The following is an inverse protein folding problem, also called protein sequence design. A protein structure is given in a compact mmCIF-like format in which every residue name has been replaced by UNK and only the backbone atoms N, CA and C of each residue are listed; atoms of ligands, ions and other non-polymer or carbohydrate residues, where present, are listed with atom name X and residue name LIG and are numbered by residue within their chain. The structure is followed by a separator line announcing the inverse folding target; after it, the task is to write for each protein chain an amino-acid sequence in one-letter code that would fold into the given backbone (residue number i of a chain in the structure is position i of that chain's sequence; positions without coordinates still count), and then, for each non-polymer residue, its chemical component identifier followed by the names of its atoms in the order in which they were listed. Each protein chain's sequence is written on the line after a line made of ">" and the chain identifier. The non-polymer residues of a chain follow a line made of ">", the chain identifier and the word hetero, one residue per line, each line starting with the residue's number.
data_IF_961508642403
#
_entry.id   IF_961508642403
#
_cell.length_a   1.000
_cell.length_b   1.000
_cell.length_c   1.000
_cell.angle_alpha   90.00
_cell.angle_beta   90.00
_cell.angle_gamma   90.00
#
_symmetry.space_group_name_H-M   'P 1'
#
loop_
_entity.id
_entity.type
_entity.pdbx_description
1 polymer ?
#
# COMPACT_ATOMS: atom_id res chain seq x y z
N UNK A 1 31.46 -22.11 -0.98
CA UNK A 1 30.26 -22.12 -0.92
C UNK A 1 29.74 -20.61 -1.01
N UNK A 2 29.31 -19.97 -1.33
CA UNK A 2 28.51 -18.42 -1.28
C UNK A 2 26.98 -19.25 -1.09
N UNK A 3 26.72 -19.25 -0.05
CA UNK A 3 24.77 -19.35 0.38
C UNK A 3 24.68 -18.21 -0.46
N UNK A 4 23.90 -18.69 -1.33
CA UNK A 4 22.85 -17.74 -2.05
C UNK A 4 22.04 -17.00 -0.51
N UNK A 5 22.78 -15.82 -0.44
CA UNK A 5 21.62 -15.01 0.50
C UNK A 5 20.59 -14.38 -0.40
N UNK A 6 19.45 -14.92 0.36
CA UNK A 6 18.41 -14.93 -0.38
C UNK A 6 17.97 -13.30 -0.25
N UNK A 7 17.73 -12.67 -0.83
CA UNK A 7 17.65 -11.22 -0.76
C UNK A 7 16.10 -11.22 -0.17
N UNK A 8 15.65 -10.64 1.15
CA UNK A 8 14.11 -10.76 0.99
C UNK A 8 13.96 -8.89 1.09
N UNK A 9 12.62 -8.05 0.56
CA UNK A 9 12.26 -6.77 -0.01
C UNK A 9 11.51 -6.82 0.94
N UNK A 10 11.42 -5.31 2.04
CA UNK A 10 9.73 -4.99 2.25
C UNK A 10 9.15 -4.23 0.96
N UNK A 11 8.28 -4.12 1.06
CA UNK A 11 7.61 -2.86 0.32
C UNK A 11 6.11 -2.09 1.34
N UNK A 12 6.64 -1.33 1.21
CA UNK A 12 5.13 -0.71 2.76
C UNK A 12 4.98 -0.02 2.03
N UNK A 13 3.51 -0.39 1.98
CA UNK A 13 2.42 1.04 0.81
C UNK A 13 1.19 0.93 1.18
N UNK A 14 0.64 2.03 0.60
CA UNK A 14 -0.63 2.45 0.52
C UNK A 14 -1.50 2.87 -0.44
N UNK A 15 -2.31 2.84 -1.06
CA UNK A 15 -2.96 2.74 -1.94
C UNK A 15 -4.30 3.85 -1.86
N UNK A 16 -4.32 5.08 -2.66
CA UNK A 16 -5.80 5.70 -2.48
C UNK A 16 -6.90 4.89 -3.49
N UNK A 17 -8.04 4.99 -3.77
CA UNK A 17 -8.93 4.63 -4.11
C UNK A 17 -10.30 5.44 -4.65
N UNK A 18 -10.59 5.10 -6.13
CA UNK A 18 -12.13 6.10 -6.09
C UNK A 18 -13.06 5.82 -4.97
N UNK A 19 -13.24 7.20 -4.37
CA UNK A 19 -14.38 6.62 -3.20
C UNK A 19 -15.80 8.16 -3.54
N UNK A 20 -16.60 7.97 -2.37
CA UNK A 20 -17.88 8.64 -2.69
C UNK A 20 -17.98 8.58 -1.37
N UNK A 21 -19.10 9.97 -1.28
CA UNK A 21 -19.83 10.20 0.09
C UNK A 21 -21.08 9.27 0.68
N UNK A 22 -21.13 8.42 1.71
CA UNK A 22 -22.48 7.91 1.98
C UNK A 22 -22.12 6.51 1.28
N UNK A 23 -23.32 5.88 1.38
CA UNK A 23 -23.41 4.55 1.02
C UNK A 23 -22.85 3.88 -0.67
N UNK A 24 -21.99 3.11 -0.34
CA UNK A 24 -21.55 3.48 -1.97
C UNK A 24 -21.16 1.55 -2.35
N UNK A 25 -21.76 0.85 -1.72
CA UNK A 25 -21.88 -0.65 -1.47
C UNK A 25 -22.43 -1.56 -2.99
N UNK A 26 -23.02 -0.51 -4.35
CA UNK A 26 -23.15 -0.65 -5.47
C UNK A 26 -21.94 -0.03 -6.70
N UNK A 27 -21.10 0.01 -5.65
CA UNK A 27 -19.51 1.05 -6.61
C UNK A 27 -18.58 0.54 -6.36
N UNK A 28 -18.29 -0.23 -7.60
CA UNK A 28 -16.74 -1.13 -7.71
C UNK A 28 -15.67 0.10 -6.96
N UNK A 29 -14.66 0.54 -6.17
CA UNK A 29 -13.53 1.05 -6.32
C UNK A 29 -12.02 0.42 -7.38
N UNK A 30 -11.53 1.56 -7.82
CA UNK A 30 -10.26 1.28 -8.64
C UNK A 30 -9.64 1.92 -7.93
N UNK A 31 -8.19 1.49 -7.73
CA UNK A 31 -7.09 2.19 -7.19
C UNK A 31 -6.63 3.41 -8.27
N UNK A 32 -6.48 4.41 -7.62
CA UNK A 32 -6.00 6.02 -7.95
C UNK A 32 -4.57 6.36 -8.10
N UNK A 33 -4.09 5.79 -7.05
CA UNK A 33 -2.66 6.09 -6.05
C UNK A 33 -2.25 5.00 -5.77
N UNK A 34 -0.54 4.51 -5.82
CA UNK A 34 0.20 3.96 -5.25
C UNK A 34 0.92 4.56 -4.62
N UNK A 35 1.22 4.45 -3.15
CA UNK A 35 2.46 5.19 -2.82
C UNK A 35 3.37 3.68 -1.96
N UNK A 36 4.76 4.01 -2.00
CA UNK A 36 5.56 3.08 -1.17
C UNK A 36 6.63 3.02 -0.92
N UNK A 37 7.14 2.91 -0.02
CA UNK A 37 8.68 2.55 0.13
C UNK A 37 9.04 1.22 0.22
N UNK A 38 10.21 1.05 -0.62
CA UNK A 38 11.41 -0.05 -0.56
C UNK A 38 11.85 0.15 0.49
N UNK A 39 12.10 -1.51 1.05
CA UNK A 39 13.16 -1.28 2.36
C UNK A 39 13.79 -3.00 1.83
N UNK A 40 15.30 -2.98 2.52
CA UNK A 40 15.86 -4.28 2.00
C UNK A 40 15.37 -5.03 3.60
N UNK A 41 16.04 -6.22 3.82
CA UNK A 41 15.90 -6.95 5.16
C UNK A 41 16.50 -6.43 6.64
N UNK A 42 17.12 -5.58 6.47
CA UNK A 42 17.83 -4.87 7.44
C UNK A 42 16.81 -3.50 7.73
N UNK A 43 15.95 -3.49 6.90
CA UNK A 43 15.36 -1.81 7.47
C UNK A 43 15.89 -0.90 6.88
N UNK A 44 16.62 -0.79 5.64
CA UNK A 44 17.47 0.34 5.10
C UNK A 44 16.51 0.71 3.78
N UNK A 45 15.97 1.77 3.77
CA UNK A 45 15.22 2.22 2.62
C UNK A 45 16.41 2.36 1.16
N UNK A 46 15.77 1.89 -0.03
CA UNK A 46 16.39 1.22 -0.99
C UNK A 46 15.81 2.44 -2.02
N UNK A 47 14.69 3.13 -2.19
CA UNK A 47 13.69 3.96 -2.92
C UNK A 47 12.25 4.05 -2.64
N UNK A 48 11.63 5.03 -2.99
CA UNK A 48 9.93 5.55 -2.75
C UNK A 48 9.51 5.29 -4.46
N UNK A 49 8.03 4.58 -3.93
CA UNK A 49 7.48 4.88 -5.45
C UNK A 49 5.91 5.76 -4.86
N UNK A 50 6.11 6.85 -6.41
CA UNK A 50 4.28 7.03 -5.93
C UNK A 50 3.97 7.55 -7.74
N UNK A 51 3.08 6.97 -7.80
CA UNK A 51 2.23 7.08 -9.05
C UNK A 51 0.80 6.81 -8.95
N UNK A 52 0.14 8.20 -9.91
CA UNK A 52 -1.18 7.94 -10.15
C UNK A 52 -1.52 7.03 -10.87
N UNK A 53 -3.06 6.71 -10.92
CA UNK A 53 -3.27 5.68 -11.75
C UNK A 53 -4.70 6.60 -12.51
N UNK A 54 -5.18 5.90 -13.67
CA UNK A 54 -6.25 6.65 -14.51
C UNK A 54 -7.64 5.41 -14.43
N UNK A 55 -8.24 5.64 -13.63
CA UNK A 55 -9.12 4.62 -13.38
C UNK A 55 -10.69 4.50 -14.55
N UNK A 56 -10.63 3.89 -14.94
CA UNK A 56 -11.44 3.26 -16.36
C UNK A 56 -12.67 3.31 -16.15
N UNK A 57 -13.76 2.61 -14.98
CA UNK A 57 -15.20 2.19 -14.54
C UNK A 57 -15.53 3.34 -14.25
N UNK A 58 -14.71 4.44 -13.61
CA UNK A 58 -15.52 5.62 -12.73
C UNK A 58 -14.02 6.89 -13.23
N UNK A 59 -13.96 7.05 -14.33
CA UNK A 59 -13.24 8.06 -14.58
C UNK A 59 -12.82 9.74 -14.02
N UNK A 60 -14.49 9.68 -13.49
CA UNK A 60 -14.77 11.17 -12.88
C UNK A 60 -14.38 10.78 -11.31
N UNK A 61 -13.72 11.37 -11.00
CA UNK A 61 -13.02 11.55 -9.39
C UNK A 61 -14.19 12.32 -8.49
N UNK A 62 -15.22 11.85 -7.42
CA UNK A 62 -16.21 12.56 -6.71
C UNK A 62 -15.79 13.71 -6.49
N UNK A 63 -16.58 14.77 -6.18
CA UNK A 63 -15.98 15.72 -5.19
C UNK A 63 -15.35 15.36 -3.68
N UNK A 64 -16.06 14.31 -2.89
CA UNK A 64 -15.77 13.93 -1.97
C UNK A 64 -14.17 13.28 -2.20
N UNK A 65 -14.05 12.21 -2.82
CA UNK A 65 -12.44 12.20 -3.30
C UNK A 65 -11.72 12.63 -3.49
N UNK A 66 -12.07 14.30 -3.84
CA UNK A 66 -10.71 14.73 -4.03
C UNK A 66 -10.39 15.03 -3.17
N UNK A 67 -12.05 16.37 -2.14
CA UNK A 67 -11.20 16.26 -1.17
C UNK A 67 -10.77 15.81 -0.18
N UNK A 68 -10.71 14.18 0.46
CA UNK A 68 -10.62 13.10 0.96
C UNK A 68 -8.99 13.30 0.51
N UNK A 69 -8.83 13.21 -0.62
CA UNK A 69 -7.06 12.32 -1.59
C UNK A 69 -6.39 13.72 -1.85
N UNK A 70 -7.11 14.82 -1.71
CA UNK A 70 -6.21 15.66 -2.53
C UNK A 70 -5.86 15.90 -3.60
N UNK A 71 -6.22 14.33 -4.36
CA UNK A 71 -6.07 14.20 -5.87
C UNK A 71 -6.87 14.61 -6.85
N UNK A 72 -6.12 15.41 -8.35
CA UNK A 72 -7.04 16.42 -8.26
C UNK A 72 -7.58 15.41 -10.21
N UNK A 73 -8.67 15.60 -10.84
CA UNK A 73 -8.41 15.03 -12.05
C UNK A 73 -7.88 15.12 -12.75
N UNK A 74 -7.01 15.67 -12.80
CA UNK A 74 -6.15 16.44 -13.85
C UNK A 74 -4.91 15.13 -13.96
N UNK A 75 -4.55 14.88 -12.07
CA UNK A 75 -3.82 13.92 -12.12
C UNK A 75 -3.85 12.54 -12.71
N UNK A 76 -5.20 12.25 -12.43
CA UNK A 76 -5.54 10.79 -12.94
C UNK A 76 -6.12 10.69 -14.51
N UNK A 77 -6.21 12.13 -15.11
CA UNK A 77 -5.66 12.17 -16.49
C UNK A 77 -4.99 12.11 -17.39
N UNK A 78 -3.71 12.13 -16.74
CA UNK A 78 -2.71 12.26 -17.28
C UNK A 78 -1.68 10.64 -16.52
N UNK A 79 -2.16 10.24 -15.89
CA UNK A 79 -1.85 8.82 -15.36
C UNK A 79 -1.75 7.65 -16.15
N UNK A 80 -1.05 6.91 -16.45
CA UNK A 80 -1.25 5.26 -17.49
C UNK A 80 -2.22 4.50 -16.82
N UNK A 81 -3.00 3.92 -17.26
CA UNK A 81 -3.94 3.00 -16.86
C UNK A 81 -3.00 1.72 -15.68
N UNK A 82 -4.37 1.28 -14.87
CA UNK A 82 -3.75 -0.04 -13.83
C UNK A 82 -2.54 -0.77 -14.73
N UNK A 83 -2.81 -1.67 -15.33
CA UNK A 83 -1.54 -2.56 -16.29
C UNK A 83 -0.54 -2.24 -16.38
N UNK A 84 -0.47 -0.90 -16.90
CA UNK A 84 0.87 -0.46 -17.07
C UNK A 84 1.61 0.30 -15.65
N UNK A 85 0.92 0.75 -15.04
CA UNK A 85 1.35 1.46 -13.46
C UNK A 85 1.47 -0.02 -12.48
N UNK A 86 1.12 -0.89 -12.65
CA UNK A 86 1.25 -2.26 -11.36
C UNK A 86 2.57 -2.87 -12.38
N UNK A 87 3.12 -3.02 -13.31
CA UNK A 87 3.84 -3.70 -14.24
C UNK A 87 5.56 -2.42 -13.78
N UNK A 88 5.04 -1.63 -13.59
CA UNK A 88 6.48 -0.60 -13.34
C UNK A 88 6.53 -0.74 -11.77
N UNK A 89 5.21 -0.85 -11.30
CA UNK A 89 5.61 -1.07 -9.78
C UNK A 89 5.98 -2.74 -8.86
N UNK A 90 5.78 -3.35 -10.16
CA UNK A 90 6.66 -5.17 -9.75
C UNK A 90 8.35 -4.92 -9.97
N UNK A 91 8.55 -4.16 -11.37
CA UNK A 91 9.84 -3.85 -11.59
C UNK A 91 10.54 -3.06 -10.43
N UNK A 92 10.04 -2.03 -9.99
CA UNK A 92 10.58 -1.36 -9.27
C UNK A 92 10.57 -1.64 -7.88
N UNK A 93 9.68 -2.56 -7.64
CA UNK A 93 10.05 -3.64 -6.29
C UNK A 93 10.65 -4.49 -6.23
N UNK A 94 11.63 -5.10 -7.45
CA UNK A 94 12.04 -6.30 -7.88
C UNK A 94 11.48 -7.50 -7.53
N UNK A 95 10.21 -7.52 -7.76
CA UNK A 95 9.10 -8.47 -6.89
C UNK A 95 9.22 -9.69 -7.75
N UNK A 96 9.84 -9.92 -9.70
CA UNK A 96 10.31 -11.16 -9.99
C UNK A 96 11.72 -11.57 -10.51
N UNK A 97 12.61 -10.74 -9.16
CA UNK A 97 14.20 -11.61 -9.20
C UNK A 97 14.65 -11.88 -7.74
N UNK A 98 13.46 -10.88 -6.60
CA UNK A 98 13.58 -11.29 -5.23
C UNK A 98 12.71 -11.88 -4.21
N UNK A 99 12.66 -12.11 -3.34
CA UNK A 99 11.15 -12.38 -2.26
C UNK A 99 11.27 -11.86 -1.68
N UNK A 100 9.80 -10.83 -1.71
CA UNK A 100 8.96 -9.76 -1.30
C UNK A 100 8.00 -9.81 -0.38
N UNK A 101 7.64 -8.53 0.63
CA UNK A 101 6.36 -8.99 2.02
C UNK A 101 5.55 -7.54 0.66
N UNK A 102 4.45 -7.41 1.02
CA UNK A 102 3.81 -6.77 0.80
C UNK A 102 2.82 -5.96 1.86
N UNK A 103 3.64 -4.98 2.49
CA UNK A 103 3.23 -4.84 4.55
C UNK A 103 2.41 -3.24 3.50
N UNK A 104 0.95 -3.78 4.37
CA UNK A 104 0.09 -2.39 4.73
C UNK A 104 -0.95 -2.54 5.99
N UNK A 105 -1.52 -0.96 6.09
CA UNK A 105 -2.41 -0.86 7.23
C UNK A 105 -3.84 -1.68 7.17
N UNK A 106 -3.77 -2.89 6.97
CA UNK A 106 -5.01 -3.53 7.03
C UNK A 106 -4.73 -4.84 5.78
N UNK A 107 -6.40 -5.00 5.20
CA UNK A 107 -6.31 -5.49 4.15
C UNK A 107 -6.99 -4.80 2.84
N UNK A 108 -7.40 -3.46 3.48
CA UNK A 108 -8.08 -3.03 1.94
C UNK A 108 -7.61 -2.72 0.59
N UNK A 109 -6.01 -2.65 0.95
CA UNK A 109 -5.09 -2.21 -0.05
C UNK A 109 -5.37 -3.38 -1.05
N UNK A 110 -4.82 -4.57 -0.23
CA UNK A 110 -4.80 -5.84 -1.32
C UNK A 110 -5.91 -6.13 -1.93
N UNK A 111 -7.15 -6.05 -1.32
CA UNK A 111 -8.51 -6.60 -1.91
C UNK A 111 -8.48 -5.85 -3.21
N UNK A 112 -8.26 -4.26 -3.26
CA UNK A 112 -8.73 -3.09 -4.20
C UNK A 112 -7.83 -3.77 -5.33
N UNK A 113 -6.19 -4.08 -5.02
CA UNK A 113 -5.63 -4.96 -6.09
C UNK A 113 -6.14 -6.24 -6.69
N UNK A 114 -6.53 -6.83 -5.93
CA UNK A 114 -7.12 -8.18 -6.56
C UNK A 114 -8.24 -7.54 -7.67
N UNK A 115 -8.67 -7.00 -6.96
CA UNK A 115 -10.47 -6.47 -8.26
C UNK A 115 -10.01 -5.86 -9.11
N UNK A 116 -8.77 -5.03 -8.98
CA UNK A 116 -8.19 -4.01 -10.41
C UNK A 116 -7.80 -5.32 -11.05
N UNK A 117 -6.82 -6.44 -10.48
CA UNK A 117 -6.54 -7.69 -11.40
C UNK A 117 -7.23 -8.01 -12.00
N UNK A 118 -8.65 -8.63 -11.07
CA UNK A 118 -9.42 -9.69 -12.28
C UNK A 118 -10.97 -8.23 -12.96
N UNK A 119 -10.93 -6.91 -12.90
CA UNK A 119 -11.07 -6.12 -13.80
C UNK A 119 -10.09 -5.97 -14.94
N UNK A 120 -8.98 -5.94 -14.89
CA UNK A 120 -8.05 -5.77 -16.23
C UNK A 120 -7.48 -6.82 -16.80
N UNK A 121 -8.24 -8.54 -16.45
CA UNK A 121 -7.55 -9.67 -16.49
C UNK A 121 -6.57 -9.84 -16.49
N UNK A 122 -5.56 -9.33 -15.08
CA UNK A 122 -4.28 -9.69 -14.54
C UNK A 122 -4.32 -10.77 -13.81
N UNK A 123 -3.20 -11.68 -13.69
CA UNK A 123 -2.56 -12.76 -12.85
C UNK A 123 -2.65 -11.37 -11.26
N UNK A 124 -2.98 -11.88 -10.04
CA UNK A 124 -2.99 -11.32 -9.01
C UNK A 124 -2.27 -11.73 -7.53
N UNK A 125 -1.22 -13.55 -8.31
CA UNK A 125 -0.66 -14.33 -7.35
C UNK A 125 0.25 -13.67 -6.52
N UNK A 126 0.87 -12.49 -7.10
CA UNK A 126 1.90 -11.35 -6.46
C UNK A 126 1.25 -10.59 -5.42
N UNK A 127 0.23 -10.56 -5.25
CA UNK A 127 -0.52 -9.99 -3.91
C UNK A 127 -0.84 -11.08 -2.63
N UNK A 128 -0.62 -12.45 -3.10
CA UNK A 128 -0.38 -13.62 -1.64
C UNK A 128 0.63 -13.41 -0.78
N UNK A 129 1.64 -12.33 -1.21
CA UNK A 129 2.44 -12.18 0.13
C UNK A 129 2.34 -10.80 0.67
N UNK A 130 1.13 -10.82 1.37
CA UNK A 130 0.90 -9.60 1.59
C UNK A 130 0.73 -9.64 3.49
N UNK A 131 1.21 -8.65 3.94
CA UNK A 131 1.58 -8.88 5.61
C UNK A 131 0.15 -7.97 5.89
N UNK A 132 -0.67 -8.05 6.53
CA UNK A 132 -1.50 -7.57 7.48
C UNK A 132 -0.81 -6.47 9.05
N UNK A 133 -0.88 -5.58 8.64
CA UNK A 133 0.34 -4.90 9.67
C UNK A 133 -0.40 -4.42 10.52
N UNK A 134 -2.13 -3.83 10.92
CA UNK A 134 -2.53 -3.67 11.32
C UNK A 134 -3.08 -4.82 12.34
N UNK A 135 -3.20 -6.01 11.93
CA UNK A 135 -4.03 -6.81 13.08
C UNK A 135 -2.64 -7.41 13.50
N UNK A 136 -1.40 -7.55 12.94
CA UNK A 136 -0.32 -7.57 13.87
C UNK A 136 0.08 -6.84 14.38
N UNK A 137 -0.02 -5.58 14.46
CA UNK A 137 0.20 -4.81 15.11
C UNK A 137 -0.61 -4.68 16.68
N UNK A 138 -1.87 -4.97 16.01
CA UNK A 138 -2.98 -5.13 17.60
C UNK A 138 -2.25 -6.34 18.55
N UNK A 139 -1.40 -7.57 17.64
CA UNK A 139 -1.40 -8.62 18.49
C UNK A 139 0.33 -8.51 19.42
N UNK A 140 1.53 -7.36 18.67
CA UNK A 140 2.17 -7.17 19.48
C UNK A 140 1.89 -6.64 20.37
N UNK A 141 1.63 -5.24 20.33
CA UNK A 141 0.57 -4.15 21.35
C UNK A 141 -0.04 -5.10 22.00
N UNK A 142 -0.69 -6.48 21.88
CA UNK A 142 -1.75 -7.08 22.85
C UNK A 142 -3.20 -6.07 23.08
N UNK A 143 -3.51 -5.69 22.35
CA UNK A 143 -4.43 -4.89 22.45
C UNK A 143 -5.81 -5.55 21.78
N UNK A 144 -6.86 -4.95 22.48
CA UNK A 144 -8.40 -6.06 22.18
C UNK A 144 -8.74 -5.30 21.08
N UNK A 145 -8.43 -4.33 19.97
CA UNK A 145 -9.24 -4.25 19.12
C UNK A 145 -7.91 -3.38 18.02
N UNK A 146 -8.19 -3.50 16.60
CA UNK A 146 -6.99 -2.75 15.87
C UNK A 146 -7.80 -0.96 15.91
N UNK A 147 -6.83 -0.61 15.41
CA UNK A 147 -6.56 0.97 15.34
C UNK A 147 -6.24 1.45 14.29
N UNK A 148 -6.43 2.52 13.50
CA UNK A 148 -6.04 2.84 12.64
C UNK A 148 -4.64 3.59 12.32
N UNK A 149 -4.13 4.25 11.70
CA UNK A 149 -2.67 4.47 11.49
C UNK A 149 -2.26 5.74 12.40
N UNK A 150 -3.37 6.87 12.40
CA UNK A 150 -2.98 7.83 13.34
C UNK A 150 -2.93 7.50 14.64
N UNK A 151 -3.75 6.65 15.08
CA UNK A 151 -3.83 6.15 16.03
C UNK A 151 -2.94 5.72 16.98
N UNK A 152 -1.85 4.69 15.71
CA UNK A 152 -0.84 3.73 15.90
C UNK A 152 0.21 4.82 16.25
N UNK A 153 0.76 6.00 15.35
CA UNK A 153 1.55 6.43 15.55
C UNK A 153 1.84 7.47 16.69
N UNK A 154 0.37 7.76 17.05
CA UNK A 154 0.39 8.59 18.35
C UNK A 154 0.87 8.17 19.50
N UNK A 155 0.36 7.02 19.26
CA UNK A 155 0.44 5.67 20.59
C UNK A 155 2.24 5.33 20.35
N UNK A 156 2.85 5.26 19.54
CA UNK A 156 4.59 5.00 19.16
C UNK A 156 5.10 5.88 19.30
N UNK A 157 4.72 7.37 19.80
CA UNK A 157 5.32 8.89 19.65
C UNK A 157 5.62 9.93 18.55
N UNK A 158 5.05 8.95 17.12
CA UNK A 158 5.67 9.64 16.02
C UNK A 158 4.35 11.33 15.34
N UNK A 159 4.69 12.02 15.17
CA UNK A 159 4.45 12.81 14.33
C UNK A 159 3.76 11.82 12.76
N UNK A 160 2.74 12.60 12.72
CA UNK A 160 2.31 12.37 10.98
C UNK A 160 3.27 13.81 9.85
N UNK A 161 3.92 13.23 8.95
CA UNK A 161 4.52 13.77 7.90
C UNK A 161 4.00 13.71 6.75
N UNK A 162 3.80 15.25 6.63
CA UNK A 162 2.95 15.13 5.01
C UNK A 162 1.30 15.53 4.50
N UNK A 163 0.91 15.22 3.76
CA UNK A 163 -0.75 14.98 3.83
C UNK A 163 -1.69 13.58 3.83
N UNK A 164 -2.32 13.50 5.34
CA UNK A 164 -2.94 12.39 5.21
C UNK A 164 -3.48 11.87 4.01
N UNK A 165 -4.14 10.80 3.51
CA UNK A 165 -4.84 10.02 2.50
C UNK A 165 -4.18 10.72 1.20
N UNK A 166 -2.83 10.33 0.90
CA UNK A 166 -2.12 10.36 0.13
C UNK A 166 -1.17 8.87 0.24
N UNK A 167 -0.74 8.19 -0.71
CA UNK A 167 -0.63 7.23 -0.80
C UNK A 167 0.84 7.28 -0.02
N UNK A 168 1.69 7.78 -0.72
CA UNK A 168 2.72 7.72 -0.47
C UNK A 168 3.24 8.70 1.18
N UNK A 169 2.69 9.37 1.41
CA UNK A 169 2.52 10.14 3.21
C UNK A 169 2.23 9.13 4.03
N UNK A 170 1.33 8.23 3.95
CA UNK A 170 0.70 7.52 4.61
C UNK A 170 1.48 6.10 4.59
N UNK A 171 2.55 5.73 3.48
CA UNK A 171 3.67 4.71 2.94
C UNK A 171 4.77 5.00 3.92
N UNK A 172 5.23 6.00 4.13
CA UNK A 172 5.75 6.87 5.02
C UNK A 172 6.09 7.16 6.02
N UNK A 173 5.02 6.94 6.83
CA UNK A 173 4.46 7.24 8.25
C UNK A 173 4.22 5.73 8.52
N UNK A 174 3.70 4.74 8.17
CA UNK A 174 3.68 3.20 8.18
C UNK A 174 4.98 2.66 8.36
N UNK A 175 5.76 3.13 7.33
CA UNK A 175 7.29 3.02 7.97
C UNK A 175 8.24 2.99 8.98
N UNK A 176 7.47 4.21 9.57
CA UNK A 176 8.40 4.61 10.93
C UNK A 176 7.87 3.32 11.98
N UNK A 177 6.70 3.30 11.86
CA UNK A 177 5.82 1.99 12.65
C UNK A 177 6.57 0.56 12.44
N UNK A 178 7.09 0.20 11.12
CA UNK A 178 7.15 -1.02 10.02
C UNK A 178 9.07 -0.98 11.26
N UNK A 179 10.12 -0.11 10.97
CA UNK A 179 11.14 -0.21 11.15
C UNK A 179 10.86 0.06 13.17
N UNK A 180 10.17 0.59 13.61
CA UNK A 180 10.23 0.39 15.48
C UNK A 180 10.00 -0.83 15.27
N UNK A 181 9.49 -1.75 14.81
CA UNK A 181 8.84 -3.05 15.05
C UNK A 181 9.38 -3.85 14.55
N UNK A 182 10.81 -3.95 13.70
CA UNK A 182 10.82 -4.69 12.31
C UNK A 182 11.42 -6.29 12.87
N UNK A 183 11.66 -6.27 13.82
CA UNK A 183 11.74 -7.41 14.52
C UNK A 183 10.80 -8.56 15.17
N UNK A 184 9.88 -7.94 15.56
CA UNK A 184 8.77 -8.26 16.00
C UNK A 184 7.46 -8.49 14.76
N UNK A 185 7.52 -8.47 13.34
CA UNK A 185 6.95 -9.01 12.16
C UNK A 185 6.90 -9.78 11.67
N UNK A 186 5.77 -10.96 11.97
CA UNK A 186 5.57 -11.85 11.17
C UNK A 186 5.48 -12.43 9.49
N UNK A 187 6.51 -12.96 8.55
CA UNK A 187 6.40 -13.00 7.51
C UNK A 187 5.66 -14.23 6.63
N UNK A 188 5.35 -14.69 7.51
CA UNK A 188 4.62 -16.78 7.26
C UNK A 188 5.95 -17.35 7.27
N UNK A 189 6.47 -18.54 7.20
CA UNK A 189 7.11 -19.43 7.14
C UNK A 189 6.48 -20.06 5.60
N UNK A 190 6.89 -20.05 4.16
CA UNK A 190 6.72 -21.14 3.45
C UNK A 190 7.03 -22.86 4.00
#
# INVERSE_FOLDING_TARGET
>A
EIKNKINVNYIIYDIEATCWDGNTMDREQETIEIGAILLNRFGEELGSYNRFIKPVLHPFLSPYCKQLTSITQQDVNRAKTFPHVIEEFKDWGNMYDEEYFLCSWGNFDKIIFERDCALHQLDDDWCEFHVDMRKQYQDIKKMKKQIGLMKALDREGFDFDGLQHRGISDAENLTKIFLKHIDAWYFGGA
#
